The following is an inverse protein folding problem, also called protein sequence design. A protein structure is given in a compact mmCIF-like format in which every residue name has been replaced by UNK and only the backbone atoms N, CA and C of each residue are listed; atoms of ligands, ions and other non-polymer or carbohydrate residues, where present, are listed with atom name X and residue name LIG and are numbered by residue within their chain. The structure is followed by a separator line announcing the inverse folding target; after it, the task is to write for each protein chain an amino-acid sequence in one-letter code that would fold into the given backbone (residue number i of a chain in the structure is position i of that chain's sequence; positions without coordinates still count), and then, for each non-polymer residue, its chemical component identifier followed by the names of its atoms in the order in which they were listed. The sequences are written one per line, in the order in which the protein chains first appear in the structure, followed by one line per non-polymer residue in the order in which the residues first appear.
data_IF_383916677202
#
_entry.id   IF_383916677202
#
_cell.length_a   1.000
_cell.length_b   1.000
_cell.length_c   1.000
_cell.angle_alpha   90.00
_cell.angle_beta   90.00
_cell.angle_gamma   90.00
#
_symmetry.space_group_name_H-M   'P 1'
#
loop_
_entity.id
_entity.type
_entity.pdbx_description
1 polymer ?
#
# COMPACT_ATOMS: atom_id res chain seq x y z
N UNK A 1 -111.39 39.59 35.76
CA UNK A 1 -111.08 40.95 36.22
C UNK A 1 -110.03 41.37 35.70
N UNK A 2 -109.73 41.88 34.20
CA UNK A 2 -109.27 43.15 34.20
C UNK A 2 -107.96 43.87 35.26
N UNK A 3 -106.85 43.67 34.55
CA UNK A 3 -106.45 44.84 33.53
C UNK A 3 -104.93 44.45 33.53
N UNK A 4 -104.63 44.49 32.15
CA UNK A 4 -103.40 45.81 31.46
C UNK A 4 -102.46 46.20 32.08
N UNK A 5 -101.18 45.87 31.17
CA UNK A 5 -100.49 46.47 30.12
C UNK A 5 -99.45 46.96 30.59
N UNK A 6 -98.11 46.97 30.27
CA UNK A 6 -97.47 47.86 29.17
C UNK A 6 -96.13 46.84 28.80
N UNK A 7 -95.75 46.50 27.49
CA UNK A 7 -95.08 46.91 26.42
C UNK A 7 -94.12 48.00 27.42
N UNK A 8 -92.41 48.30 26.92
CA UNK A 8 -92.09 47.53 25.76
C UNK A 8 -90.77 47.79 25.69
N UNK A 9 -89.46 47.34 25.17
CA UNK A 9 -87.77 47.71 25.04
C UNK A 9 -87.12 46.61 25.00
N UNK A 10 -86.56 45.70 24.26
CA UNK A 10 -85.83 46.00 23.64
C UNK A 10 -83.87 46.08 24.08
N UNK A 11 -83.45 45.56 24.04
CA UNK A 11 -82.46 44.73 23.19
C UNK A 11 -81.57 43.69 22.85
N UNK A 12 -81.57 42.88 22.19
CA UNK A 12 -80.82 41.32 22.25
C UNK A 12 -79.54 41.39 23.01
N UNK A 13 -79.24 40.52 23.18
CA UNK A 13 -77.57 39.84 23.76
C UNK A 13 -77.32 38.80 23.88
N UNK A 14 -77.31 38.11 22.38
CA UNK A 14 -77.36 36.63 22.18
C UNK A 14 -76.34 36.10 23.23
N UNK A 15 -76.28 35.71 24.44
CA UNK A 15 -75.14 34.85 25.31
C UNK A 15 -75.54 33.26 24.49
N UNK A 16 -74.10 33.36 23.96
CA UNK A 16 -73.70 31.64 23.36
C UNK A 16 -73.63 30.72 24.81
N UNK A 17 -74.03 29.77 24.86
CA UNK A 17 -74.45 28.60 26.02
C UNK A 17 -72.74 28.11 26.16
N UNK A 18 -72.22 28.62 27.32
CA UNK A 18 -70.93 27.72 27.26
C UNK A 18 -71.26 26.23 28.04
N UNK A 19 -70.77 25.39 26.64
CA UNK A 19 -70.36 24.02 27.31
C UNK A 19 -69.36 23.69 27.51
N UNK A 20 -68.95 23.27 28.97
CA UNK A 20 -68.01 22.82 29.13
C UNK A 20 -67.18 21.79 28.80
N UNK A 21 -66.13 21.69 27.99
CA UNK A 21 -65.50 20.38 27.58
C UNK A 21 -64.28 20.02 27.65
N UNK A 22 -63.64 19.61 29.06
CA UNK A 22 -62.40 18.85 29.62
C UNK A 22 -61.68 18.62 28.74
N UNK A 23 -61.07 19.31 28.59
CA UNK A 23 -59.68 19.27 27.64
C UNK A 23 -58.62 19.19 28.69
N UNK A 24 -58.92 17.12 28.65
CA UNK A 24 -57.89 16.67 29.28
C UNK A 24 -56.63 16.71 28.68
N UNK A 25 -55.62 17.71 29.16
CA UNK A 25 -54.43 17.81 28.70
C UNK A 25 -53.41 16.21 29.26
N UNK A 26 -53.59 15.04 28.26
CA UNK A 26 -53.31 13.99 28.20
C UNK A 26 -51.71 14.80 27.88
N UNK A 27 -50.71 15.19 28.63
CA UNK A 27 -49.45 15.03 28.43
C UNK A 27 -48.77 13.78 28.34
N UNK A 28 -48.22 13.70 26.89
CA UNK A 28 -47.74 12.02 26.46
C UNK A 28 -46.89 11.34 27.62
N UNK A 29 -47.30 10.72 28.53
CA UNK A 29 -46.75 10.05 29.85
C UNK A 29 -45.47 9.07 28.97
N UNK A 30 -43.89 9.67 29.21
CA UNK A 30 -42.87 8.61 28.30
C UNK A 30 -42.99 7.49 29.31
N UNK A 31 -43.17 6.20 28.29
CA UNK A 31 -43.57 4.61 28.64
C UNK A 31 -42.53 4.47 29.73
N UNK A 32 -42.97 3.97 30.69
CA UNK A 32 -41.86 3.37 32.20
C UNK A 32 -40.90 2.95 31.43
N UNK A 33 -40.40 2.24 30.66
CA UNK A 33 -39.13 1.61 29.78
C UNK A 33 -38.15 2.66 29.20
N UNK A 34 -38.64 3.72 28.47
CA UNK A 34 -37.94 4.88 28.21
C UNK A 34 -37.86 5.60 29.23
N UNK A 35 -37.87 5.56 30.43
CA UNK A 35 -37.54 6.71 31.56
C UNK A 35 -36.07 6.29 31.85
N UNK A 36 -35.75 5.38 31.78
CA UNK A 36 -34.12 4.76 32.47
C UNK A 36 -33.38 4.49 31.17
N UNK A 37 -33.83 4.96 29.89
CA UNK A 37 -32.96 4.82 28.88
C UNK A 37 -31.56 6.27 28.40
N UNK A 38 -30.68 5.93 28.55
CA UNK A 38 -29.16 6.98 28.58
C UNK A 38 -28.64 7.08 27.26
N UNK A 39 -29.19 6.25 26.26
CA UNK A 39 -28.40 5.83 24.83
C UNK A 39 -28.03 6.63 24.29
N UNK A 40 -26.95 7.50 23.99
CA UNK A 40 -26.54 8.28 22.83
C UNK A 40 -26.78 7.70 21.18
N UNK A 41 -27.83 7.96 20.30
CA UNK A 41 -28.46 7.78 19.30
C UNK A 41 -27.51 8.05 18.31
N UNK A 42 -26.81 9.48 18.61
CA UNK A 42 -26.03 10.30 17.21
C UNK A 42 -24.96 11.12 17.64
N UNK A 43 -23.89 11.24 17.43
CA UNK A 43 -23.12 12.32 17.13
C UNK A 43 -22.46 13.04 16.06
N UNK A 44 -22.08 13.97 16.39
CA UNK A 44 -21.54 15.27 15.55
C UNK A 44 -20.28 16.34 16.06
N UNK A 45 -19.58 16.72 15.82
CA UNK A 45 -18.78 17.25 15.80
C UNK A 45 -18.77 18.67 14.59
N UNK A 46 -18.47 20.28 14.80
CA UNK A 46 -18.86 21.15 13.82
C UNK A 46 -18.02 22.16 14.27
N UNK A 47 -16.86 22.67 13.16
CA UNK A 47 -16.21 23.75 13.42
C UNK A 47 -15.98 23.82 12.05
N UNK A 48 -16.50 25.73 11.56
CA UNK A 48 -15.85 26.08 10.20
C UNK A 48 -14.33 26.82 10.26
N UNK A 49 -13.80 26.47 11.22
CA UNK A 49 -12.13 26.87 10.65
C UNK A 49 -11.35 25.63 10.75
N UNK A 50 -12.07 24.28 11.38
CA UNK A 50 -11.58 22.99 11.21
C UNK A 50 -11.96 22.59 9.79
N UNK A 51 -11.30 22.66 9.35
CA UNK A 51 -11.62 21.72 7.36
C UNK A 51 -11.82 20.22 7.49
N UNK A 52 -13.00 19.62 7.21
CA UNK A 52 -13.07 17.96 7.01
C UNK A 52 -14.24 17.42 8.79
N UNK A 53 -13.73 18.91 9.56
CA UNK A 53 -14.67 18.22 10.41
C UNK A 53 -16.23 18.00 10.79
N UNK A 54 -16.59 18.84 9.84
CA UNK A 54 -18.18 18.24 9.88
C UNK A 54 -18.60 17.14 9.10
N UNK A 55 -17.49 16.63 8.12
CA UNK A 55 -17.31 15.16 7.47
C UNK A 55 -17.63 14.15 8.50
N UNK A 56 -17.02 14.31 9.04
CA UNK A 56 -16.39 12.95 10.35
C UNK A 56 -17.67 12.21 10.98
N UNK A 57 -17.48 10.64 10.08
CA UNK A 57 -18.64 9.96 10.65
C UNK A 57 -18.05 9.31 12.08
N UNK A 58 -18.87 9.47 13.43
CA UNK A 58 -19.02 8.75 14.44
C UNK A 58 -19.42 7.38 14.59
N UNK A 59 -18.60 6.32 15.26
CA UNK A 59 -19.57 5.41 15.52
C UNK A 59 -19.58 4.98 16.90
N UNK A 60 -20.82 4.61 17.78
CA UNK A 60 -21.29 4.46 19.01
C UNK A 60 -21.05 3.18 19.22
N UNK A 61 -19.95 2.87 20.05
CA UNK A 61 -19.79 1.40 20.85
C UNK A 61 -20.98 1.94 22.27
N UNK A 62 -21.75 1.07 22.08
CA UNK A 62 -23.26 1.16 22.79
C UNK A 62 -22.61 0.30 24.32
N UNK A 63 -21.69 -0.96 23.84
CA UNK A 63 -21.58 -1.96 24.94
C UNK A 63 -20.61 -1.16 25.66
N UNK A 64 -19.33 -0.69 25.28
CA UNK A 64 -18.15 -0.05 25.97
C UNK A 64 -18.32 1.44 26.29
N UNK A 65 -19.32 2.08 25.78
CA UNK A 65 -19.89 3.52 25.67
C UNK A 65 -18.55 4.31 25.18
N UNK A 66 -17.69 4.06 23.79
CA UNK A 66 -16.84 4.74 23.49
C UNK A 66 -17.40 5.62 22.17
N UNK A 67 -17.13 6.49 21.82
CA UNK A 67 -17.64 7.42 20.48
C UNK A 67 -16.03 7.94 20.15
N UNK A 68 -15.97 7.08 18.75
CA UNK A 68 -15.20 7.45 17.62
C UNK A 68 -15.28 7.22 16.49
N UNK A 69 -14.49 8.27 15.73
CA UNK A 69 -14.54 8.07 14.06
C UNK A 69 -13.81 6.78 14.04
N UNK A 70 -14.09 5.89 13.28
CA UNK A 70 -13.16 4.73 12.57
C UNK A 70 -11.93 5.40 11.50
N UNK A 71 -12.89 6.09 10.89
CA UNK A 71 -11.76 6.43 9.69
C UNK A 71 -11.35 8.12 10.53
N UNK A 72 -10.03 8.00 10.87
CA UNK A 72 -9.45 9.15 11.37
C UNK A 72 -8.99 10.24 10.34
N UNK A 73 -9.07 11.86 11.42
CA UNK A 73 -8.69 12.62 10.11
C UNK A 73 -7.34 12.75 9.47
N UNK A 74 -7.11 13.92 8.60
CA UNK A 74 -6.28 14.07 7.98
C UNK A 74 -4.72 14.32 9.13
N UNK A 75 -3.70 13.61 9.00
CA UNK A 75 -2.48 13.45 9.76
C UNK A 75 -2.49 15.10 9.76
N UNK A 76 -1.87 15.91 10.98
CA UNK A 76 -1.54 17.56 11.31
C UNK A 76 -3.22 18.08 11.47
N UNK A 77 -3.96 17.59 11.23
CA UNK A 77 -5.27 18.09 11.64
C UNK A 77 -5.22 18.77 12.99
N UNK A 78 -5.29 19.91 13.40
CA UNK A 78 -5.39 20.60 14.77
C UNK A 78 -6.91 21.08 15.66
N UNK A 79 -6.86 21.01 16.38
CA UNK A 79 -7.98 20.98 17.75
C UNK A 79 -7.64 21.52 18.58
N UNK A 80 -7.37 23.21 18.51
CA UNK A 80 -6.69 24.09 19.37
C UNK A 80 -7.59 25.14 19.49
N UNK A 81 -9.27 24.60 19.62
CA UNK A 81 -10.55 25.50 20.02
C UNK A 81 -11.71 24.52 20.33
N UNK A 82 -12.56 24.91 20.90
CA UNK A 82 -13.80 24.11 21.45
C UNK A 82 -14.35 24.47 20.22
N UNK A 83 -14.86 23.06 19.76
CA UNK A 83 -16.13 22.61 18.46
C UNK A 83 -17.54 22.65 19.11
N UNK A 84 -18.36 22.90 18.34
CA UNK A 84 -19.75 22.38 18.51
C UNK A 84 -20.23 20.83 18.99
N UNK A 85 -20.67 20.15 19.71
CA UNK A 85 -21.16 18.80 19.49
C UNK A 85 -22.60 18.89 19.66
N UNK A 86 -22.78 18.12 18.79
CA UNK A 86 -24.46 17.85 18.81
C UNK A 86 -24.03 16.14 19.23
N UNK A 87 -25.24 16.13 20.37
CA UNK A 87 -25.62 14.37 20.64
C UNK A 87 -27.04 14.35 20.83
N UNK A 88 -27.11 13.50 19.70
CA UNK A 88 -28.95 12.60 19.76
C UNK A 88 -28.98 11.64 20.64
N UNK A 89 -30.31 11.74 21.08
CA UNK A 89 -30.72 10.97 22.27
C UNK A 89 -31.39 9.75 21.61
N UNK A 90 -31.31 8.34 22.18
CA UNK A 90 -32.58 7.39 21.90
C UNK A 90 -33.61 7.50 22.84
N UNK A 91 -34.44 8.34 22.78
CA UNK A 91 -36.21 8.55 23.41
C UNK A 91 -36.10 9.82 24.04
N UNK A 92 -36.36 10.13 25.19
CA UNK A 92 -36.77 10.99 25.83
C UNK A 92 -35.41 12.07 26.15
N UNK A 93 -35.41 13.30 26.15
CA UNK A 93 -34.48 13.83 26.57
C UNK A 93 -33.88 13.68 27.97
N UNK A 94 -32.36 13.33 28.37
CA UNK A 94 -31.95 13.15 29.97
C UNK A 94 -32.42 14.19 30.37
N UNK A 95 -32.14 13.73 32.15
CA UNK A 95 -32.88 14.68 33.31
C UNK A 95 -31.63 15.77 32.96
N UNK A 96 -29.88 15.04 32.68
CA UNK A 96 -28.90 16.30 33.01
C UNK A 96 -27.69 15.46 32.08
N UNK A 97 -27.24 15.47 31.62
CA UNK A 97 -25.58 15.79 31.09
C UNK A 97 -24.61 16.26 31.61
N UNK A 98 -23.02 15.13 32.65
CA UNK A 98 -22.46 15.89 32.77
C UNK A 98 -21.56 15.92 31.93
N UNK A 99 -20.09 16.43 31.97
CA UNK A 99 -19.20 16.39 30.84
C UNK A 99 -18.01 16.58 31.71
N UNK A 100 -17.37 15.65 31.71
CA UNK A 100 -15.47 15.72 32.24
C UNK A 100 -14.97 16.14 31.02
N UNK A 101 -13.35 16.74 30.85
CA UNK A 101 -12.75 17.25 29.80
C UNK A 101 -11.78 17.04 30.03
N UNK A 102 -10.92 16.10 29.55
CA UNK A 102 -9.94 15.62 29.83
C UNK A 102 -8.36 16.55 29.37
N UNK A 103 -9.03 18.11 28.92
CA UNK A 103 -8.12 19.19 28.48
C UNK A 103 -7.88 19.84 29.59
N UNK A 104 -8.87 20.26 30.32
CA UNK A 104 -8.87 21.47 31.54
C UNK A 104 -9.20 20.77 32.80
N UNK A 105 -9.52 19.34 32.74
CA UNK A 105 -9.43 18.28 34.17
C UNK A 105 -11.08 18.61 35.04
N UNK A 106 -11.78 19.59 34.43
CA UNK A 106 -12.76 19.99 35.14
C UNK A 106 -14.12 19.47 34.45
N UNK A 107 -15.08 19.22 35.61
CA UNK A 107 -16.37 18.84 35.40
C UNK A 107 -17.82 20.50 34.95
N UNK A 108 -18.20 20.30 34.28
CA UNK A 108 -19.61 20.50 34.40
C UNK A 108 -21.24 20.07 33.87
N UNK A 109 -22.20 20.45 34.10
CA UNK A 109 -23.65 20.36 33.58
C UNK A 109 -23.54 21.06 31.67
N UNK A 110 -23.75 20.20 31.43
CA UNK A 110 -23.53 20.21 29.94
C UNK A 110 -25.44 20.48 29.66
N UNK A 111 -25.39 22.17 28.24
CA UNK A 111 -26.56 22.01 28.36
C UNK A 111 -27.02 21.44 26.68
N UNK A 112 -25.80 20.96 26.01
CA UNK A 112 -26.12 20.30 24.63
C UNK A 112 -25.81 21.51 23.80
N UNK A 113 -25.34 23.20 24.44
CA UNK A 113 -25.28 23.96 23.16
C UNK A 113 -23.77 24.59 23.52
N UNK A 114 -22.82 24.48 24.43
CA UNK A 114 -21.99 24.58 24.83
C UNK A 114 -20.81 23.94 23.61
N UNK A 115 -19.88 24.48 23.48
CA UNK A 115 -18.42 24.04 22.63
C UNK A 115 -18.10 23.59 23.70
N UNK A 116 -17.79 22.36 23.36
CA UNK A 116 -16.26 21.25 24.37
C UNK A 116 -14.84 21.06 23.61
N UNK A 117 -13.87 21.12 24.24
CA UNK A 117 -12.71 20.57 23.73
C UNK A 117 -12.49 19.84 23.57
N UNK A 118 -12.08 18.92 22.28
CA UNK A 118 -11.85 17.55 21.58
C UNK A 118 -10.61 17.13 21.20
N UNK A 119 -9.30 18.67 21.78
CA UNK A 119 -7.92 18.14 21.45
C UNK A 119 -7.55 17.02 22.54
N UNK A 120 -8.18 16.61 23.46
CA UNK A 120 -7.75 14.95 24.13
C UNK A 120 -9.74 14.44 24.54
N UNK A 121 -9.78 13.24 24.88
CA UNK A 121 -11.07 12.87 25.08
C UNK A 121 -11.88 13.70 26.10
N UNK A 122 -13.16 13.70 25.62
CA UNK A 122 -14.18 14.53 26.58
C UNK A 122 -15.04 13.28 27.04
N UNK A 123 -15.28 13.52 28.23
CA UNK A 123 -16.64 12.12 29.08
C UNK A 123 -18.00 12.37 29.10
N UNK A 124 -18.86 11.93 28.60
CA UNK A 124 -20.65 12.34 28.67
C UNK A 124 -20.97 11.40 30.12
N UNK A 125 -21.22 11.86 31.02
CA UNK A 125 -22.52 11.34 31.60
C UNK A 125 -23.58 11.74 31.64
N UNK A 126 -24.68 10.41 30.67
CA UNK A 126 -25.81 10.79 30.43
C UNK A 126 -26.97 10.16 31.65
N UNK A 127 -27.36 11.59 32.52
CA UNK A 127 -28.72 10.62 33.39
C UNK A 127 -30.11 10.42 32.46
N UNK A 128 -30.55 9.59 33.25
CA UNK A 128 -31.65 9.25 32.21
C UNK A 128 -33.17 9.96 32.48
N UNK A 129 -33.98 9.79 31.91
CA UNK A 129 -35.31 11.02 31.91
C UNK A 129 -35.71 11.39 33.61
N UNK A 130 -35.71 10.22 34.16
CA UNK A 130 -35.94 9.94 35.60
C UNK A 130 -35.03 10.30 36.68
N UNK A 131 -33.85 10.37 36.02
CA UNK A 131 -32.79 10.75 37.13
C UNK A 131 -32.13 9.39 37.36
N UNK A 132 -32.81 8.36 37.18
CA UNK A 132 -32.28 7.02 38.51
C UNK A 132 -31.35 6.50 37.75
N UNK A 133 -31.16 5.95 36.46
CA UNK A 133 -29.94 5.97 35.77
C UNK A 133 -29.15 6.76 34.87
N UNK A 134 -27.87 6.02 34.74
CA UNK A 134 -26.55 6.78 34.07
C UNK A 134 -26.07 5.77 33.26
N UNK A 135 -25.49 6.77 32.05
CA UNK A 135 -24.65 6.00 31.18
C UNK A 135 -23.16 6.81 31.05
N UNK A 136 -22.06 6.32 31.15
CA UNK A 136 -20.83 6.87 30.65
C UNK A 136 -20.57 6.62 29.48
N UNK A 137 -20.33 7.89 28.30
CA UNK A 137 -19.71 7.67 27.32
C UNK A 137 -18.31 8.61 27.07
N UNK A 138 -16.95 7.61 26.78
CA UNK A 138 -15.97 8.48 26.26
C UNK A 138 -15.78 9.03 24.84
N UNK A 139 -16.04 10.17 24.42
CA UNK A 139 -15.94 10.57 23.26
C UNK A 139 -14.33 10.74 22.53
N UNK A 140 -13.94 10.36 21.73
CA UNK A 140 -12.48 10.84 20.75
C UNK A 140 -12.20 10.89 19.52
N UNK A 141 -11.77 11.95 19.23
CA UNK A 141 -11.85 12.11 17.55
C UNK A 141 -10.15 11.55 17.41
N UNK A 142 -10.21 10.55 16.67
CA UNK A 142 -8.84 10.08 16.03
C UNK A 142 -8.42 10.71 14.74
N UNK A 143 -6.61 10.81 14.98
CA UNK A 143 -6.07 11.58 13.63
C UNK A 143 -5.27 10.90 13.59
N UNK A 144 -4.65 11.05 12.16
CA UNK A 144 -3.32 9.99 11.97
C UNK A 144 -2.35 10.48 12.37
N UNK A 145 -1.78 9.75 13.13
CA UNK A 145 0.24 10.29 13.83
C UNK A 145 1.17 9.97 13.40
N UNK A 146 1.09 9.84 11.80
CA UNK A 146 1.88 9.69 10.27
C UNK A 146 1.77 10.22 9.90
N UNK A 147 2.61 11.11 8.82
CA UNK A 147 2.28 11.29 7.91
C UNK A 147 2.04 10.54 6.59
N UNK A 148 1.26 10.07 5.88
CA UNK A 148 0.44 9.45 5.14
C UNK A 148 1.09 8.57 4.21
N UNK A 149 1.66 9.58 3.16
CA UNK A 149 2.64 9.24 2.40
C UNK A 149 4.19 9.15 2.81
N UNK A 150 4.61 8.84 3.68
CA UNK A 150 5.68 8.71 4.06
C UNK A 150 6.49 7.50 4.31
N UNK A 151 7.49 7.41 4.64
CA UNK A 151 8.13 6.15 4.28
C UNK A 151 9.63 6.19 5.56
N UNK A 152 9.45 5.55 6.03
CA UNK A 152 11.26 5.54 6.86
C UNK A 152 11.26 4.23 6.58
N UNK A 153 12.94 4.00 6.45
CA UNK A 153 13.68 2.68 5.93
C UNK A 153 14.53 2.00 7.21
N UNK A 154 14.49 1.16 7.50
CA UNK A 154 14.70 0.55 8.53
C UNK A 154 15.64 -0.83 8.19
N UNK A 155 16.58 -0.86 8.71
CA UNK A 155 17.61 -1.56 8.54
C UNK A 155 17.65 -3.17 9.48
N UNK A 156 17.97 -4.21 8.95
CA UNK A 156 18.61 -5.75 10.03
C UNK A 156 20.33 -5.50 9.82
N UNK A 157 20.29 -6.03 10.90
CA UNK A 157 21.79 -5.71 11.39
C UNK A 157 22.67 -6.58 10.62
N UNK A 158 22.37 -7.86 10.60
CA UNK A 158 22.77 -9.01 9.77
C UNK A 158 21.69 -9.94 8.89
N UNK A 159 22.14 -10.19 7.68
CA UNK A 159 21.28 -11.28 7.04
C UNK A 159 21.53 -12.55 6.91
N UNK A 160 22.27 -12.72 6.69
CA UNK A 160 23.20 -14.31 6.55
C UNK A 160 24.37 -14.68 7.97
N UNK A 161 25.23 -13.56 7.56
CA UNK A 161 26.66 -13.30 8.56
C UNK A 161 27.25 -13.67 7.87
N UNK A 162 27.69 -14.45 6.15
CA UNK A 162 28.59 -14.75 5.80
C UNK A 162 28.93 -13.93 4.16
N UNK A 163 30.59 -13.75 3.74
CA UNK A 163 30.34 -13.70 2.97
C UNK A 163 29.87 -13.84 1.32
N UNK A 164 29.64 -13.31 -0.04
CA UNK A 164 28.95 -13.62 -1.04
C UNK A 164 29.29 -13.13 -2.11
N UNK A 165 29.82 -13.60 -3.06
CA UNK A 165 30.01 -12.72 -4.00
C UNK A 165 29.03 -12.30 -5.18
N UNK A 166 27.85 -13.40 -4.83
CA UNK A 166 26.69 -12.34 -6.09
C UNK A 166 25.14 -13.14 -5.02
N UNK A 167 23.95 -12.49 -5.41
CA UNK A 167 22.88 -12.72 -4.89
C UNK A 167 21.38 -12.23 -5.49
N UNK A 168 20.72 -13.09 -5.45
CA UNK A 168 19.38 -12.90 -6.18
C UNK A 168 18.11 -13.12 -5.07
N UNK A 169 17.53 -12.39 -4.78
CA UNK A 169 16.60 -12.81 -3.44
C UNK A 169 14.96 -12.60 -4.92
N UNK A 170 14.15 -13.58 -4.64
CA UNK A 170 12.88 -13.48 -5.11
C UNK A 170 11.91 -14.20 -4.29
N UNK A 171 10.55 -14.18 -4.78
CA UNK A 171 9.60 -15.07 -4.13
C UNK A 171 9.48 -15.91 -4.93
N UNK A 172 9.36 -17.45 -4.29
CA UNK A 172 8.62 -18.09 -5.02
C UNK A 172 8.09 -19.49 -3.98
N UNK A 173 6.64 -19.54 -4.64
CA UNK A 173 5.98 -20.85 -3.65
C UNK A 173 5.74 -20.19 -2.03
N UNK A 174 5.28 -18.82 -2.18
CA UNK A 174 5.11 -18.55 -0.81
C UNK A 174 6.28 -18.22 0.11
N UNK A 175 7.50 -18.18 -0.09
CA UNK A 175 8.55 -18.02 0.57
C UNK A 175 9.73 -17.26 -0.57
N UNK A 176 10.62 -16.83 0.67
CA UNK A 176 11.95 -16.32 -0.25
C UNK A 176 12.84 -17.16 0.01
N UNK A 177 13.22 -16.65 -1.37
CA UNK A 177 14.65 -17.40 -2.09
C UNK A 177 15.24 -16.38 -2.30
N UNK A 178 16.81 -16.95 -1.58
CA UNK A 178 18.07 -16.35 -1.69
C UNK A 178 19.01 -17.15 -2.71
N UNK A 179 19.28 -16.99 -3.86
CA UNK A 179 20.38 -17.76 -4.89
C UNK A 179 21.93 -16.95 -4.52
N UNK A 180 22.60 -18.01 -3.73
CA UNK A 180 24.16 -16.92 -3.92
C UNK A 180 25.18 -17.72 -4.38
N UNK A 181 26.14 -16.96 -5.24
CA UNK A 181 27.32 -17.51 -5.75
C UNK A 181 28.46 -17.16 -4.22
N UNK A 182 29.13 -18.19 -4.18
CA UNK A 182 30.13 -18.06 -2.84
C UNK A 182 31.13 -19.38 -3.31
N UNK A 183 32.45 -18.72 -3.17
CA UNK A 183 33.72 -19.10 -3.59
C UNK A 183 33.58 -20.21 -4.81
N UNK A 184 32.60 -20.12 -6.17
CA UNK A 184 32.78 -20.46 -7.34
C UNK A 184 31.44 -21.17 -7.57
N UNK A 185 30.72 -21.76 -5.81
CA UNK A 185 29.87 -22.50 -6.00
C UNK A 185 28.98 -21.63 -5.82
N UNK A 186 27.27 -22.45 -5.97
CA UNK A 186 25.98 -21.89 -5.79
C UNK A 186 25.40 -22.71 -3.98
N UNK A 187 24.79 -21.65 -3.38
CA UNK A 187 23.54 -22.33 -2.65
C UNK A 187 22.36 -21.65 -2.45
N UNK A 188 21.59 -22.14 -1.96
CA UNK A 188 19.91 -21.45 -1.80
C UNK A 188 20.04 -21.19 -0.14
N UNK A 189 19.46 -19.97 -0.03
CA UNK A 189 19.01 -19.82 0.89
C UNK A 189 17.47 -19.66 1.04
N UNK A 190 16.38 -19.93 1.86
CA UNK A 190 14.78 -19.99 2.06
C UNK A 190 14.61 -19.86 3.25
N UNK A 191 13.18 -18.36 3.14
CA UNK A 191 13.03 -18.04 4.37
C UNK A 191 11.71 -17.79 4.52
N UNK A 192 10.84 -17.94 5.36
CA UNK A 192 9.32 -17.17 5.46
C UNK A 192 9.14 -16.40 6.06
N UNK A 193 10.12 -15.63 6.44
CA UNK A 193 9.82 -13.78 7.16
C UNK A 193 11.16 -12.84 6.43
N UNK A 194 11.64 -13.21 5.56
CA UNK A 194 13.16 -12.52 4.95
C UNK A 194 14.27 -12.21 6.45
N UNK A 195 13.86 -13.23 7.57
CA UNK A 195 15.40 -13.13 8.68
C UNK A 195 15.68 -14.11 9.11
N UNK A 196 14.92 -15.69 8.82
CA UNK A 196 15.53 -16.69 9.42
C UNK A 196 15.56 -17.34 8.16
N UNK A 197 16.81 -17.82 7.89
CA UNK A 197 17.79 -18.64 6.52
C UNK A 197 17.50 -19.85 6.68
N UNK A 198 17.63 -21.06 5.96
CA UNK A 198 18.03 -22.18 6.32
C UNK A 198 18.71 -22.29 5.08
N UNK A 199 19.69 -22.65 4.76
CA UNK A 199 20.54 -23.11 3.50
C UNK A 199 20.50 -24.54 2.90
N UNK A 200 20.54 -24.89 1.56
CA UNK A 200 20.69 -25.67 0.79
C UNK A 200 21.71 -25.80 -0.28
N UNK A 201 22.23 -26.95 -0.67
CA UNK A 201 23.36 -26.49 -1.81
C UNK A 201 22.74 -27.09 -3.30
N UNK A 202 22.95 -26.58 -4.55
CA UNK A 202 22.92 -27.09 -5.76
C UNK A 202 23.07 -28.08 -6.35
N UNK A 203 22.63 -28.66 -6.78
CA UNK A 203 23.15 -29.89 -7.81
C UNK A 203 22.96 -29.78 -9.18
N UNK A 204 24.11 -30.42 -9.91
CA UNK A 204 23.22 -30.17 -11.69
C UNK A 204 23.90 -29.22 -12.25
N UNK A 205 24.84 -28.29 -11.61
CA UNK A 205 25.38 -27.00 -12.25
C UNK A 205 26.67 -27.31 -12.16
N UNK A 206 27.30 -28.12 -12.07
CA UNK A 206 28.84 -28.69 -11.86
C UNK A 206 29.51 -28.39 -13.32
N UNK A 207 30.30 -27.26 -12.70
CA UNK A 207 31.08 -26.21 -14.55
C UNK A 207 29.83 -25.61 -14.82
N UNK A 208 29.36 -24.77 -14.50
CA UNK A 208 28.34 -23.91 -14.89
C UNK A 208 28.24 -22.69 -14.48
N UNK A 209 28.20 -21.48 -14.78
CA UNK A 209 27.81 -19.95 -14.51
C UNK A 209 26.70 -19.55 -14.85
N UNK A 210 26.01 -19.45 -14.07
CA UNK A 210 24.47 -18.93 -13.85
C UNK A 210 24.47 -17.33 -13.71
N UNK A 211 23.49 -16.85 -14.56
CA UNK A 211 23.67 -15.50 -14.34
C UNK A 211 22.44 -15.27 -13.23
N UNK A 212 22.94 -15.38 -12.09
CA UNK A 212 21.97 -15.22 -11.19
C UNK A 212 20.80 -13.57 -11.11
N UNK A 213 21.03 -13.18 -11.64
CA UNK A 213 20.48 -11.26 -11.59
C UNK A 213 19.46 -11.95 -12.37
N UNK A 214 19.18 -13.10 -13.39
CA UNK A 214 18.18 -13.30 -14.08
C UNK A 214 17.74 -14.30 -14.23
N UNK A 215 17.64 -15.26 -13.30
CA UNK A 215 16.82 -16.00 -11.84
C UNK A 215 15.23 -15.78 -12.21
N UNK A 216 14.31 -16.12 -12.84
CA UNK A 216 13.26 -15.89 -12.55
C UNK A 216 12.35 -17.51 -12.82
N UNK A 217 10.70 -16.79 -11.48
CA UNK A 217 9.98 -18.30 -11.74
C UNK A 217 8.88 -18.06 -12.69
N UNK A 218 8.40 -18.91 -13.30
CA UNK A 218 7.46 -19.06 -14.06
C UNK A 218 6.75 -19.92 -14.12
N UNK A 219 5.46 -20.30 -14.05
CA UNK A 219 4.66 -21.00 -13.00
C UNK A 219 5.42 -21.35 -12.14
N UNK A 220 5.27 -22.76 -11.97
CA UNK A 220 6.02 -23.24 -10.58
C UNK A 220 7.45 -23.76 -10.59
N UNK A 221 8.00 -23.47 -11.44
CA UNK A 221 9.42 -23.86 -12.09
C UNK A 221 10.11 -22.66 -11.60
N UNK A 222 11.20 -22.56 -11.30
CA UNK A 222 12.66 -21.65 -11.74
C UNK A 222 13.31 -21.65 -12.88
N UNK A 223 13.82 -20.81 -13.55
CA UNK A 223 14.75 -20.66 -14.84
C UNK A 223 15.90 -19.67 -14.53
N UNK A 224 16.76 -20.05 -14.98
CA UNK A 224 18.33 -19.32 -14.88
C UNK A 224 19.04 -19.73 -16.44
N UNK A 225 19.63 -18.49 -16.48
CA UNK A 225 20.51 -18.77 -18.25
C UNK A 225 22.23 -19.01 -17.57
N UNK A 226 22.86 -19.39 -18.34
CA UNK A 226 23.76 -19.59 -18.01
C UNK A 226 24.84 -19.23 -19.01
N UNK A 227 26.26 -18.65 -18.87
CA UNK A 227 27.21 -18.39 -20.08
C UNK A 227 27.46 -19.00 -20.78
N UNK A 228 27.31 -20.43 -20.90
CA UNK A 228 27.27 -21.64 -21.94
C UNK A 228 26.12 -21.45 -23.11
N UNK A 229 24.93 -20.39 -22.97
CA UNK A 229 24.13 -20.33 -23.45
C UNK A 229 22.80 -21.09 -23.50
N UNK A 230 22.85 -21.71 -22.64
CA UNK A 230 22.08 -22.78 -21.72
C UNK A 230 21.32 -22.34 -20.89
N UNK A 231 19.70 -22.70 -21.13
CA UNK A 231 18.98 -22.42 -19.81
C UNK A 231 19.07 -23.29 -18.90
N UNK A 232 18.52 -23.10 -17.70
CA UNK A 232 18.63 -24.55 -16.88
C UNK A 232 17.56 -24.21 -15.99
N UNK A 233 16.33 -25.19 -15.70
CA UNK A 233 15.20 -25.41 -14.60
C UNK A 233 15.31 -25.78 -13.34
N UNK A 234 14.56 -25.65 -12.73
CA UNK A 234 14.55 -26.38 -11.27
C UNK A 234 12.49 -26.22 -10.83
N UNK A 235 12.31 -27.60 -9.98
CA UNK A 235 10.91 -27.68 -9.72
C UNK A 235 11.34 -27.69 -8.09
N UNK A 236 11.90 -27.73 -7.34
CA UNK A 236 12.07 -27.32 -6.11
C UNK A 236 13.51 -26.63 -5.59
N UNK A 237 13.93 -26.21 -6.41
CA UNK A 237 15.20 -24.93 -6.49
C UNK A 237 16.75 -25.24 -5.93
N UNK A 238 16.73 -26.59 -5.63
CA UNK A 238 18.07 -26.75 -5.73
C UNK A 238 18.60 -28.24 -6.70
N UNK A 239 18.00 -28.93 -7.15
CA UNK A 239 18.08 -29.31 -8.28
C UNK A 239 17.85 -29.06 -9.35
N UNK A 240 19.15 -28.50 -10.30
CA UNK A 240 19.05 -27.86 -11.75
C UNK A 240 19.11 -29.08 -13.08
N UNK A 241 18.32 -28.25 -13.75
CA UNK A 241 18.48 -29.89 -15.26
C UNK A 241 18.25 -28.59 -16.54
N UNK A 242 19.27 -28.70 -17.68
CA UNK A 242 18.56 -28.27 -18.43
C UNK A 242 17.38 -28.38 -19.32
N UNK A 243 17.06 -26.88 -19.73
CA UNK A 243 15.84 -27.54 -20.63
C UNK A 243 15.96 -27.92 -21.77
N UNK A 244 15.85 -28.89 -22.19
CA UNK A 244 15.97 -29.48 -23.54
C UNK A 244 15.12 -28.94 -24.91
N UNK A 245 15.72 -28.39 -25.97
CA UNK A 245 15.12 -27.88 -27.21
C UNK A 245 14.91 -26.34 -26.41
N UNK A 246 15.30 -25.57 -25.18
CA UNK A 246 15.77 -24.20 -25.71
C UNK A 246 16.95 -23.66 -26.48
N UNK A 247 16.28 -22.57 -27.36
CA UNK A 247 17.26 -21.54 -28.27
C UNK A 247 18.35 -21.39 -27.52
N UNK A 248 19.76 -20.84 -28.14
CA UNK A 248 20.62 -20.52 -27.18
C UNK A 248 20.59 -19.27 -26.46
N UNK A 249 20.40 -18.75 -25.20
CA UNK A 249 19.95 -17.95 -24.48
C UNK A 249 20.58 -16.98 -24.04
N UNK A 250 20.73 -15.71 -24.43
CA UNK A 250 21.57 -14.56 -24.32
C UNK A 250 21.21 -13.62 -23.17
N UNK A 251 19.90 -13.41 -23.02
CA UNK A 251 19.44 -13.10 -21.75
C UNK A 251 17.81 -13.54 -21.12
N UNK A 252 17.78 -13.96 -19.86
CA UNK A 252 16.55 -14.02 -19.74
C UNK A 252 15.70 -12.54 -19.63
N UNK A 253 14.64 -12.29 -19.88
CA UNK A 253 14.21 -11.00 -19.63
C UNK A 253 12.76 -10.79 -18.38
N UNK A 254 12.35 -12.05 -17.86
CA UNK A 254 11.04 -12.06 -17.25
C UNK A 254 10.34 -12.29 -17.88
N UNK A 255 9.07 -12.38 -16.88
CA UNK A 255 7.77 -13.21 -17.00
C UNK A 255 6.79 -12.29 -17.69
N UNK A 256 6.27 -12.47 -18.75
CA UNK A 256 4.53 -11.74 -18.95
C UNK A 256 3.43 -12.93 -18.06
N UNK A 257 2.99 -12.60 -17.02
CA UNK A 257 1.85 -13.44 -16.48
C UNK A 257 0.65 -13.17 -17.28
N UNK A 258 -0.12 -14.35 -16.97
CA UNK A 258 -1.37 -14.49 -17.04
C UNK A 258 -2.66 -13.57 -16.38
N UNK A 259 -3.28 -13.01 -16.35
CA UNK A 259 -4.34 -11.52 -15.63
C UNK A 259 -6.21 -13.13 -15.86
N UNK A 260 -6.58 -13.27 -14.36
CA UNK A 260 -7.85 -14.16 -14.43
C UNK A 260 -8.66 -13.79 -15.16
N UNK A 261 -8.28 -12.43 -15.73
CA UNK A 261 -10.20 -11.66 -16.96
C UNK A 261 -9.35 -12.19 -17.83
N UNK A 262 -8.18 -12.53 -18.67
CA UNK A 262 -7.72 -12.56 -19.64
C UNK A 262 -7.71 -14.29 -20.22
N UNK A 263 -7.64 -14.03 -21.54
CA UNK A 263 -6.86 -15.51 -22.16
C UNK A 263 -6.06 -14.95 -23.11
N UNK A 264 -5.19 -14.47 -22.91
CA UNK A 264 -4.07 -14.03 -23.21
C UNK A 264 -2.80 -15.05 -22.38
N UNK A 265 -2.13 -15.55 -23.65
CA UNK A 265 -1.07 -16.16 -22.80
C UNK A 265 -0.24 -15.78 -22.04
N UNK A 266 0.52 -16.52 -20.81
CA UNK A 266 1.65 -15.95 -20.08
C UNK A 266 2.96 -16.52 -20.92
N UNK A 267 3.94 -15.78 -20.38
CA UNK A 267 5.27 -16.34 -21.17
C UNK A 267 6.47 -16.00 -20.71
N UNK A 268 7.53 -16.56 -21.07
CA UNK A 268 8.69 -16.49 -20.27
C UNK A 268 9.56 -15.89 -21.49
N UNK A 269 9.70 -14.19 -21.17
CA UNK A 269 10.60 -13.77 -22.15
C UNK A 269 11.78 -13.43 -22.53
N UNK A 270 12.89 -13.84 -23.14
CA UNK A 270 14.07 -14.07 -23.19
C UNK A 270 14.64 -13.49 -24.79
N UNK A 271 15.71 -13.30 -24.83
CA UNK A 271 16.66 -12.85 -25.72
C UNK A 271 17.72 -13.87 -26.32
N UNK A 272 17.51 -14.36 -27.36
CA UNK A 272 18.32 -15.56 -28.19
C UNK A 272 18.63 -15.56 -29.34
N UNK A 273 19.98 -15.96 -29.52
CA UNK A 273 20.80 -16.24 -31.28
C UNK A 273 20.25 -16.82 -31.78
N UNK A 274 19.68 -16.29 -32.61
CA UNK A 274 19.42 -16.64 -34.27
C UNK A 274 19.67 -16.54 -35.39
N UNK A 275 20.82 -17.47 -35.97
CA UNK A 275 21.74 -17.02 -36.63
C UNK A 275 22.84 -16.82 -36.35
N UNK A 276 23.71 -15.35 -37.55
CA UNK A 276 23.98 -14.02 -36.73
C UNK A 276 23.26 -12.70 -35.76
N UNK A 277 22.32 -12.90 -35.95
CA UNK A 277 21.24 -11.84 -34.87
C UNK A 277 20.71 -12.43 -33.57
N UNK A 278 20.29 -10.92 -32.59
CA UNK A 278 19.52 -11.37 -31.71
C UNK A 278 18.41 -11.06 -31.57
N UNK A 279 17.62 -12.04 -31.22
CA UNK A 279 15.92 -12.07 -31.53
C UNK A 279 15.25 -12.06 -29.88
N UNK A 280 14.32 -10.91 -29.65
CA UNK A 280 13.18 -11.55 -28.62
C UNK A 280 12.99 -12.88 -29.59
N UNK A 281 12.44 -13.66 -27.90
CA UNK A 281 11.75 -14.85 -28.37
C UNK A 281 10.90 -14.69 -26.52
N UNK A 282 10.22 -16.02 -26.51
CA UNK A 282 9.33 -16.20 -25.46
C UNK A 282 8.90 -17.82 -25.91
N UNK A 283 8.67 -18.51 -24.05
CA UNK A 283 8.22 -19.93 -24.16
C UNK A 283 6.82 -19.71 -23.36
N UNK A 284 6.12 -20.25 -24.03
CA UNK A 284 4.89 -20.54 -23.27
C UNK A 284 4.41 -21.79 -22.35
N UNK A 285 3.56 -21.90 -21.31
CA UNK A 285 3.58 -22.67 -20.16
C UNK A 285 3.87 -24.45 -20.63
N UNK A 286 3.83 -24.80 -21.73
CA UNK A 286 3.65 -26.17 -22.72
C UNK A 286 5.42 -25.89 -22.71
N UNK A 287 6.23 -24.92 -22.90
CA UNK A 287 8.03 -25.26 -22.89
C UNK A 287 7.93 -24.94 -24.04
N UNK A 288 7.28 -24.11 -25.22
CA UNK A 288 7.80 -23.89 -26.68
C UNK A 288 7.51 -22.84 -26.72
N UNK A 289 8.83 -23.08 -27.59
CA UNK A 289 9.72 -21.34 -27.47
C UNK A 289 9.31 -20.97 -29.06
N UNK A 290 8.66 -19.55 -29.30
CA UNK A 290 8.74 -18.86 -30.69
C UNK A 290 9.77 -17.54 -30.81
N UNK A 291 10.43 -17.31 -31.85
CA UNK A 291 11.25 -16.51 -31.94
C UNK A 291 10.29 -15.43 -32.67
N UNK A 292 10.48 -13.52 -32.10
CA UNK A 292 9.77 -12.97 -32.24
C UNK A 292 10.59 -11.58 -32.93
N UNK A 293 10.74 -10.59 -33.17
CA UNK A 293 11.41 -9.68 -33.44
C UNK A 293 12.86 -9.51 -33.47
N UNK A 294 13.94 -9.52 -34.49
CA UNK A 294 14.97 -8.66 -34.10
C UNK A 294 15.49 -8.04 -32.85
N UNK A 295 16.53 -7.47 -32.26
CA UNK A 295 16.65 -7.09 -31.13
C UNK A 295 17.09 -6.02 -31.24
N UNK A 296 16.68 -4.46 -31.11
CA UNK A 296 17.19 -3.06 -31.57
C UNK A 296 18.70 -2.92 -30.70
N UNK A 297 19.33 -2.84 -30.79
CA UNK A 297 20.78 -2.53 -30.78
C UNK A 297 20.58 -1.40 -29.14
N UNK A 298 19.74 -0.60 -28.95
CA UNK A 298 19.56 -0.16 -27.90
C UNK A 298 18.97 -0.80 -26.54
N UNK A 299 18.77 -1.72 -26.79
CA UNK A 299 18.08 -2.97 -25.71
C UNK A 299 18.91 -3.66 -25.04
N UNK A 300 19.25 -3.58 -23.51
CA UNK A 300 20.01 -3.70 -22.50
C UNK A 300 20.09 -5.28 -22.44
N UNK A 301 20.59 -6.05 -22.48
CA UNK A 301 21.40 -7.69 -22.25
C UNK A 301 21.65 -7.44 -20.98
N UNK A 302 22.48 -7.42 -20.27
CA UNK A 302 22.39 -7.55 -18.41
C UNK A 302 22.16 -5.85 -18.13
N UNK A 303 22.68 -6.30 -16.35
CA UNK A 303 22.60 -5.40 -15.54
C UNK A 303 21.27 -4.57 -15.66
N UNK A 304 19.99 -5.12 -16.48
CA UNK A 304 18.95 -4.30 -16.46
C UNK A 304 17.89 -4.60 -15.20
N UNK A 305 17.56 -3.93 -14.97
CA UNK A 305 15.62 -3.90 -13.84
C UNK A 305 14.72 -4.10 -14.69
N UNK A 306 13.51 -4.59 -13.94
CA UNK A 306 12.58 -5.75 -14.49
C UNK A 306 11.13 -5.05 -13.34
N UNK A 307 10.48 -4.88 -13.98
CA UNK A 307 8.51 -5.31 -12.64
C UNK A 307 7.71 -5.90 -14.07
N UNK A 308 6.60 -6.29 -13.29
CA UNK A 308 5.95 -6.74 -13.58
C UNK A 308 4.52 -6.21 -13.27
N UNK A 309 3.89 -5.49 -13.93
CA UNK A 309 2.45 -4.57 -13.34
C UNK A 309 1.44 -5.30 -14.13
N UNK A 310 0.05 -4.61 -13.70
CA UNK A 310 -1.30 -5.03 -14.36
C UNK A 310 -1.37 -3.56 -14.84
N UNK A 311 -2.14 -3.17 -16.07
CA UNK A 311 -2.47 -1.82 -16.82
C UNK A 311 -3.65 -2.51 -18.11
N UNK A 312 -4.27 -2.00 -17.66
CA UNK A 312 -6.09 -1.70 -18.97
C UNK A 312 -6.17 -3.30 -19.01
N UNK A 313 -6.27 -4.20 -17.81
CA UNK A 313 -6.30 -5.87 -17.60
C UNK A 313 -5.78 -6.55 -18.83
N UNK A 314 -4.22 -6.23 -18.55
CA UNK A 314 -3.01 -6.70 -19.64
C UNK A 314 -2.31 -6.65 -18.65
N UNK A 315 -1.19 -8.04 -18.19
CA UNK A 315 0.01 -7.76 -17.45
C UNK A 315 1.03 -7.27 -18.77
N UNK A 316 1.85 -6.48 -18.15
CA UNK A 316 3.19 -5.73 -18.51
C UNK A 316 4.53 -6.50 -18.04
N UNK A 317 5.23 -6.47 -18.79
CA UNK A 317 6.77 -6.76 -18.03
C UNK A 317 7.47 -5.48 -18.95
N UNK A 318 8.00 -4.50 -17.93
CA UNK A 318 9.33 -3.63 -18.11
C UNK A 318 10.55 -4.32 -17.58
N UNK A 319 11.22 -3.68 -19.08
CA UNK A 319 13.14 -3.73 -18.72
C UNK A 319 13.03 -2.03 -18.53
N UNK A 320 14.26 -1.96 -17.38
CA UNK A 320 14.76 -0.79 -17.58
C UNK A 320 16.39 -0.61 -17.52
N UNK A 321 16.92 0.32 -17.43
CA UNK A 321 18.40 0.43 -17.51
C UNK A 321 19.68 -0.44 -17.90
N UNK A 322 20.34 -1.03 -17.51
CA UNK A 322 21.48 -2.07 -17.85
C UNK A 322 22.26 -1.57 -18.76
N UNK A 323 23.08 -2.67 -19.02
CA UNK A 323 24.55 -2.36 -20.25
C UNK A 323 23.50 -2.82 -21.84
N UNK A 324 23.75 -2.00 -22.50
CA UNK A 324 23.66 -2.69 -24.50
C UNK A 324 24.78 -3.77 -24.96
N UNK A 325 24.76 -4.44 -25.61
CA UNK A 325 25.70 -5.20 -26.38
C UNK A 325 27.13 -4.86 -26.41
N UNK A 326 27.06 -2.86 -26.73
CA UNK A 326 28.31 -2.61 -27.10
C UNK A 326 28.52 -1.54 -25.68
N UNK A 327 28.44 -2.11 -24.44
CA UNK A 327 28.52 -1.66 -23.47
C UNK A 327 28.60 -0.59 -22.71
N UNK A 328 27.58 -0.25 -23.52
CA UNK A 328 27.49 1.25 -22.75
C UNK A 328 25.91 1.18 -21.92
N UNK A 329 25.19 1.77 -20.94
CA UNK A 329 24.58 1.69 -20.17
C UNK A 329 23.65 2.72 -20.84
N UNK A 330 22.26 2.22 -20.20
CA UNK A 330 21.10 2.33 -20.97
C UNK A 330 20.06 3.22 -19.68
N UNK A 331 19.35 4.50 -20.26
CA UNK A 331 17.83 4.84 -19.27
C UNK A 331 16.62 4.44 -20.17
N UNK A 332 16.55 4.15 -21.12
CA UNK A 332 15.57 3.60 -22.12
C UNK A 332 14.96 2.45 -20.95
N UNK A 333 13.43 2.43 -21.25
CA UNK A 333 12.03 1.69 -20.73
C UNK A 333 11.80 0.77 -21.72
N UNK A 334 11.78 -0.26 -21.68
CA UNK A 334 11.08 -1.15 -22.77
C UNK A 334 10.07 -2.02 -22.14
N UNK A 335 8.73 -2.13 -22.66
CA UNK A 335 7.84 -2.72 -22.32
C UNK A 335 6.98 -3.73 -23.12
N UNK A 336 6.83 -4.97 -23.04
CA UNK A 336 5.95 -6.08 -23.67
C UNK A 336 4.76 -6.65 -22.94
N UNK A 337 4.20 -6.98 -23.76
CA UNK A 337 3.14 -7.80 -23.46
C UNK A 337 2.68 -9.31 -23.72
N UNK A 338 3.71 -9.73 -24.41
CA UNK A 338 4.23 -10.92 -25.28
C UNK A 338 5.73 -11.70 -25.24
N UNK A 339 6.97 -10.88 -24.68
CA UNK A 339 8.00 -11.30 -24.88
C UNK A 339 8.63 -11.71 -26.67
N UNK A 340 7.65 -11.14 -26.96
CA UNK A 340 7.95 -11.40 -29.11
C UNK A 340 8.12 -9.68 -29.05
N UNK A 341 7.33 -8.77 -28.93
CA UNK A 341 7.09 -7.45 -29.12
C UNK A 341 7.60 -6.58 -28.21
N UNK A 342 8.39 -5.80 -28.17
CA UNK A 342 9.47 -4.61 -27.24
C UNK A 342 8.87 -3.47 -27.65
N UNK A 343 8.07 -2.56 -26.92
CA UNK A 343 8.37 -0.73 -27.38
C UNK A 343 9.29 -0.68 -26.33
N UNK A 344 10.02 0.57 -27.14
CA UNK A 344 10.71 1.59 -26.17
C UNK A 344 10.06 2.52 -25.84
N UNK A 345 9.17 3.02 -24.26
CA UNK A 345 8.32 4.10 -23.98
C UNK A 345 8.72 5.20 -24.04
N UNK A 346 9.86 5.50 -23.71
CA UNK A 346 10.68 6.72 -23.80
C UNK A 346 12.11 6.55 -24.75
N UNK A 347 11.32 6.69 -26.61
CA UNK A 347 12.39 6.91 -27.41
C UNK A 347 12.26 8.46 -27.47
N UNK A 348 11.37 9.03 -28.03
CA UNK A 348 11.12 10.12 -28.29
C UNK A 348 11.30 11.52 -26.85
N UNK A 349 10.99 10.82 -25.70
CA UNK A 349 10.87 11.80 -24.30
C UNK A 349 12.33 11.58 -23.65
N UNK A 350 12.08 12.95 -22.91
CA UNK A 350 13.80 12.67 -21.68
C UNK A 350 12.73 11.59 -20.89
N UNK A 351 13.96 10.65 -20.50
CA UNK A 351 13.68 9.26 -19.40
C UNK A 351 13.86 10.46 -18.04
N UNK A 352 14.59 11.11 -18.14
CA UNK A 352 14.83 12.22 -16.61
C UNK A 352 15.87 11.42 -15.74
N UNK A 353 16.15 10.18 -15.95
CA UNK A 353 17.13 9.03 -15.39
C UNK A 353 18.12 9.22 -15.68
N UNK A 354 19.49 8.43 -14.71
CA UNK A 354 20.53 8.58 -15.20
C UNK A 354 20.71 7.35 -15.66
N UNK A 355 21.72 6.97 -16.63
CA UNK A 355 22.26 5.72 -17.39
C UNK A 355 22.66 4.70 -16.29
N UNK A 356 22.24 3.63 -15.78
CA UNK A 356 23.24 3.04 -14.62
C UNK A 356 22.65 1.36 -15.44
N UNK A 357 23.49 0.78 -14.95
CA UNK A 357 23.28 -0.89 -14.48
C UNK A 357 23.18 -1.57 -13.11
N UNK A 358 22.54 -2.51 -12.85
CA UNK A 358 22.44 -3.29 -11.60
C UNK A 358 21.28 -2.55 -10.38
N UNK A 359 20.51 -1.40 -11.50
CA UNK A 359 19.39 -0.98 -10.32
C UNK A 359 18.08 -2.23 -9.76
N UNK A 360 18.06 -1.82 -8.74
CA UNK A 360 16.80 -2.84 -8.13
C UNK A 360 15.36 -2.08 -8.54
N UNK A 361 14.60 -3.31 -8.98
CA UNK A 361 13.05 -2.45 -9.73
C UNK A 361 12.26 -2.97 -9.33
N UNK A 362 10.79 -2.35 -8.76
CA UNK A 362 9.60 -3.01 -8.68
C UNK A 362 8.53 -1.99 -8.64
N UNK A 363 7.23 -3.01 -9.20
CA UNK A 363 5.92 -2.06 -8.89
C UNK A 363 5.34 -1.76 -7.55
N UNK A 364 5.10 -0.98 -6.90
CA UNK A 364 4.94 -0.35 -5.41
C UNK A 364 3.66 1.12 -5.68
N UNK A 365 2.82 0.77 -4.90
CA UNK A 365 1.96 1.65 -4.66
C UNK A 365 1.60 2.71 -6.18
N UNK A 366 0.97 1.38 -6.87
CA UNK A 366 0.64 1.84 -8.48
C UNK A 366 1.60 2.37 -9.29
N UNK A 367 2.92 2.48 -8.97
CA UNK A 367 4.03 3.04 -9.60
C UNK A 367 5.05 2.43 -9.77
N UNK A 368 6.19 2.56 -10.23
CA UNK A 368 7.25 1.71 -10.69
C UNK A 368 8.84 2.47 -10.32
N UNK A 369 9.18 2.08 -9.26
CA UNK A 369 10.40 2.38 -8.49
C UNK A 369 11.66 1.42 -8.82
N UNK A 370 12.73 2.53 -8.84
CA UNK A 370 14.45 2.36 -9.32
C UNK A 370 15.41 2.76 -8.25
N UNK A 371 15.60 2.31 -7.29
CA UNK A 371 16.96 2.07 -6.51
C UNK A 371 17.78 2.03 -6.63
N UNK A 372 19.03 2.86 -6.57
CA UNK A 372 20.19 2.49 -6.74
C UNK A 372 20.82 2.78 -7.98
N UNK A 373 21.64 1.72 -8.35
CA UNK A 373 22.56 1.22 -9.69
C UNK A 373 24.43 1.65 -9.56
N UNK A 374 24.91 1.13 -10.73
CA UNK A 374 26.02 2.24 -11.30
C UNK A 374 26.21 2.65 -12.20
N UNK A 375 26.32 4.24 -11.91
CA UNK A 375 26.44 4.71 -13.65
C UNK A 375 27.65 4.60 -14.32
N UNK A 376 27.96 5.47 -15.40
CA UNK A 376 29.46 4.91 -16.43
C UNK A 376 30.51 4.80 -15.94
N UNK A 377 30.60 5.68 -14.67
CA UNK A 377 32.22 5.59 -14.23
C UNK A 377 31.82 4.82 -12.74
N UNK A 378 31.45 3.66 -12.75
CA UNK A 378 31.29 3.01 -11.88
C UNK A 378 30.50 3.27 -10.59
N UNK A 379 30.32 4.25 -10.18
CA UNK A 379 29.86 4.82 -8.81
C UNK A 379 28.35 4.62 -8.15
N UNK A 380 28.29 3.71 -7.55
CA UNK A 380 26.98 3.37 -6.65
C UNK A 380 26.28 4.53 -6.29
N UNK A 381 25.00 4.02 -6.52
CA UNK A 381 24.05 5.26 -6.35
C UNK A 381 22.95 4.68 -4.91
N UNK A 382 22.84 5.56 -3.94
CA UNK A 382 21.44 5.97 -3.39
C UNK A 382 20.18 6.27 -3.58
N UNK A 383 20.22 6.89 -4.82
CA UNK A 383 19.03 7.81 -5.54
C UNK A 383 17.73 7.03 -5.69
N UNK A 384 16.94 6.94 -5.37
CA UNK A 384 15.10 6.58 -5.90
C UNK A 384 14.77 7.43 -6.75
N UNK A 385 14.32 6.74 -7.65
CA UNK A 385 13.62 7.08 -8.89
C UNK A 385 12.13 6.91 -9.01
N UNK A 386 11.42 7.26 -8.83
CA UNK A 386 9.71 6.85 -9.49
C UNK A 386 9.17 7.37 -10.88
N UNK A 387 8.21 6.25 -11.44
CA UNK A 387 7.69 6.63 -12.30
C UNK A 387 6.33 6.59 -12.32
N UNK A 388 5.04 7.00 -12.20
CA UNK A 388 4.21 7.55 -12.25
C UNK A 388 3.21 7.03 -13.46
N UNK A 389 3.87 6.89 -14.57
CA UNK A 389 3.43 6.92 -15.92
C UNK A 389 3.96 5.55 -16.79
N UNK A 390 3.90 4.45 -15.89
CA UNK A 390 4.70 3.07 -16.13
C UNK A 390 5.42 2.96 -17.26
N UNK A 391 6.66 3.58 -16.65
CA UNK A 391 8.61 4.15 -17.34
C UNK A 391 8.46 4.64 -18.24
N UNK A 392 7.52 5.82 -19.09
CA UNK A 392 7.63 6.97 -19.70
C UNK A 392 8.58 8.10 -19.49
N UNK A 393 8.62 8.17 -18.38
CA UNK A 393 9.69 9.42 -17.51
C UNK A 393 9.26 9.11 -15.91
N UNK A 394 10.74 9.52 -15.60
CA UNK A 394 11.29 9.24 -14.06
C UNK A 394 11.11 10.67 -13.45
N UNK A 395 10.90 10.33 -12.38
CA UNK A 395 11.25 11.72 -10.97
C UNK A 395 12.01 10.88 -9.98
N UNK A 396 13.10 12.13 -10.05
CA UNK A 396 14.15 11.43 -8.77
C UNK A 396 13.43 12.17 -7.27
N UNK A 397 12.96 11.21 -6.39
CA UNK A 397 12.53 11.13 -5.24
C UNK A 397 13.53 11.97 -4.16
N UNK A 398 13.01 12.89 -3.88
CA UNK A 398 13.79 13.90 -2.77
C UNK A 398 12.88 14.34 -1.28
N UNK A 399 12.08 13.46 -1.34
CA UNK A 399 11.01 13.51 0.36
C UNK A 399 10.11 12.84 0.37
N UNK A 400 9.78 12.35 1.65
CA UNK A 400 8.68 11.00 2.28
C UNK A 400 9.05 10.22 2.52
N UNK A 401 9.88 9.21 1.04
CA UNK A 401 10.49 8.28 1.63
C UNK A 401 11.71 7.75 1.01
N UNK A 402 12.50 8.90 1.15
CA UNK A 402 14.24 8.72 1.10
C UNK A 402 14.78 7.81 1.98
N UNK A 403 15.93 6.93 1.40
CA UNK A 403 16.85 6.64 1.95
C UNK A 403 17.75 7.57 3.33
N UNK A 404 18.08 6.51 4.30
CA UNK A 404 18.83 7.86 5.28
C UNK A 404 20.19 7.82 4.75
N UNK A 405 20.95 8.44 5.34
CA UNK A 405 21.96 8.46 5.31
C UNK A 405 23.29 7.66 5.32
N UNK A 406 22.94 6.25 6.67
CA UNK A 406 23.12 5.45 7.06
C UNK A 406 23.11 4.29 5.92
N UNK A 407 22.57 4.44 4.82
CA UNK A 407 22.15 3.77 3.67
C UNK A 407 23.48 3.91 2.66
N UNK A 408 24.28 2.64 2.76
CA UNK A 408 25.68 2.97 1.59
C UNK A 408 24.76 2.55 0.19
N UNK A 409 25.09 3.60 -0.80
CA UNK A 409 24.97 3.69 -2.01
C UNK A 409 25.28 1.95 -2.40
N UNK A 410 24.56 1.47 -3.39
CA UNK A 410 24.67 0.23 -4.02
C UNK A 410 23.87 -0.39 -5.20
N UNK A 411 24.41 -1.37 -6.09
CA UNK A 411 23.81 -1.84 -7.54
C UNK A 411 23.74 -3.30 -7.52
N UNK A 412 23.06 -3.91 -8.17
CA UNK A 412 22.40 -5.28 -7.78
C UNK A 412 22.36 -5.78 -6.69
N UNK A 413 21.23 -4.98 -6.06
CA UNK A 413 20.33 -5.27 -5.27
C UNK A 413 19.27 -6.32 -4.87
N UNK A 414 18.48 -6.84 -4.65
CA UNK A 414 17.24 -7.43 -4.91
C UNK A 414 16.29 -6.54 -4.17
N UNK A 415 15.14 -6.08 -4.85
CA UNK A 415 13.93 -5.15 -4.14
C UNK A 415 12.73 -6.24 -4.63
N UNK A 416 11.87 -6.31 -3.10
CA UNK A 416 11.07 -7.23 -3.60
C UNK A 416 9.85 -6.74 -2.49
N UNK A 417 8.19 -6.35 -2.90
CA UNK A 417 6.90 -6.16 -2.36
C UNK A 417 6.41 -7.33 -1.54
N UNK A 418 6.46 -7.11 -0.10
CA UNK A 418 5.72 -8.54 0.78
C UNK A 418 4.79 -7.93 0.83
N UNK A 419 3.92 -9.00 1.20
CA UNK A 419 2.43 -8.76 1.67
C UNK A 419 1.81 -8.35 2.49
N UNK A 420 2.49 -7.24 3.03
CA UNK A 420 2.17 -6.30 4.50
C UNK A 420 2.38 -4.93 3.56
N UNK A 421 2.57 -4.87 1.96
CA UNK A 421 2.93 -3.51 1.70
C UNK A 421 4.78 -2.99 1.83
N UNK A 422 5.62 -4.07 2.61
CA UNK A 422 6.81 -3.82 2.81
C UNK A 422 8.03 -3.44 1.11
N UNK A 423 8.50 -2.96 1.39
CA UNK A 423 9.98 -2.85 0.23
C UNK A 423 10.73 -3.11 0.93
N UNK A 424 10.69 -4.41 0.63
CA UNK A 424 12.08 -5.55 0.84
C UNK A 424 13.53 -4.91 0.02
N UNK A 425 14.44 -4.51 0.79
CA UNK A 425 15.82 -4.52 -0.40
C UNK A 425 16.69 -5.42 0.41
N UNK A 426 17.04 -6.22 -0.39
CA UNK A 426 18.23 -7.40 -0.05
C UNK A 426 19.55 -7.02 -0.61
N UNK A 427 21.04 -6.55 0.29
CA UNK A 427 22.10 -7.11 0.28
C UNK A 427 22.50 -5.63 -1.32
N UNK A 428 22.57 -6.23 -2.33
CA UNK A 428 23.92 -5.29 -3.35
C UNK A 428 25.29 -5.00 -2.98
N UNK A 429 25.75 -4.72 -4.06
CA UNK A 429 27.36 -4.09 -3.76
C UNK A 429 27.55 -2.80 -3.77
N UNK A 430 28.59 -2.04 -3.40
CA UNK A 430 29.01 -0.83 -3.23
C UNK A 430 30.06 -0.65 -4.29
N UNK A 431 30.70 -1.63 -5.00
CA UNK A 431 31.42 -1.61 -5.95
C UNK A 431 31.49 -3.31 -6.80
N UNK A 432 31.83 -3.09 -7.85
CA UNK A 432 31.95 -4.65 -8.70
C UNK A 432 32.71 -5.85 -7.82
N UNK A 433 33.90 -5.20 -7.59
CA UNK A 433 34.60 -6.45 -7.01
C UNK A 433 34.71 -6.57 -5.22
N UNK A 434 33.54 -5.65 -5.10
CA UNK A 434 33.09 -6.19 -3.08
C UNK A 434 32.33 -7.46 -2.87
N UNK A 435 32.07 -7.92 -2.08
CA UNK A 435 31.15 -8.75 -1.69
C UNK A 435 30.17 -8.00 -1.80
N UNK A 436 28.98 -9.07 -1.81
CA UNK A 436 27.59 -8.23 -0.96
C UNK A 436 27.58 -8.06 0.13
N UNK A 437 26.19 -6.52 0.22
CA UNK A 437 26.44 -6.80 1.56
C UNK A 437 25.44 -7.63 2.36
N UNK A 438 25.90 -7.62 3.72
CA UNK A 438 24.93 -8.21 4.26
C UNK A 438 24.02 -8.11 5.07
N UNK A 439 23.29 -7.05 4.70
CA UNK A 439 21.71 -6.26 4.98
C UNK A 439 20.26 -6.20 4.38
N UNK A 440 19.90 -6.33 5.21
CA UNK A 440 18.30 -5.98 4.50
C UNK A 440 17.44 -4.51 5.35
N UNK A 441 17.30 -3.66 4.28
CA UNK A 441 16.28 -2.97 4.15
C UNK A 441 14.94 -2.95 4.26
N UNK A 442 14.31 -2.57 5.03
CA UNK A 442 12.62 -2.94 4.59
C UNK A 442 11.86 -1.11 4.74
N UNK A 443 11.23 -0.77 3.80
CA UNK A 443 9.87 0.30 4.43
C UNK A 443 8.83 0.37 3.91
N UNK A 444 7.88 1.05 4.32
CA UNK A 444 6.48 1.19 3.91
C UNK A 444 5.75 2.21 3.91
N UNK A 445 5.17 2.35 3.13
CA UNK A 445 4.36 4.16 2.91
C UNK A 445 3.10 3.75 3.63
N UNK A 446 3.15 4.92 4.74
CA UNK A 446 2.53 4.40 6.13
C UNK A 446 0.55 4.01 5.86
N UNK A 447 0.43 4.85 5.02
CA UNK A 447 -1.11 4.66 4.38
C UNK A 447 -1.47 3.28 3.63
N UNK A 448 0.05 2.83 3.27
CA UNK A 448 -0.69 1.18 2.98
C UNK A 448 -0.47 0.09 4.17
N UNK A 449 -0.34 0.29 5.19
CA UNK A 449 -0.27 0.05 6.61
C UNK A 449 -1.56 0.30 7.80
N UNK A 450 -2.59 1.24 7.17
CA UNK A 450 -3.08 1.79 7.95
C UNK A 450 -4.26 0.50 7.72
N UNK A 451 -5.34 -0.07 9.20
CA UNK A 451 -5.94 -0.75 9.03
C UNK A 451 -7.21 -0.24 9.08
N UNK A 452 -8.01 -0.83 7.50
CA UNK A 452 -9.67 -1.02 7.49
C UNK A 452 -10.48 -0.75 8.49
#
# INVERSE_FOLDING_TARGET
MKKNRLQSGIAAGMAALLLSSCLNNKELEVVDWMQDNCQIASFSLKNDSIRGLEQVVFTIDQLNGEIFNRDSMPYGTVINRKVVCAVGYDGPPPSAVEVYQETTKERKNWDGRDSLDFSKSVRFDVYSYNGKSVKTYTAKLNIHQQKPDSMTWLRTEKLLGEEREEQRVLEWKGKYRMFVRKSGDYQLYQSDDAKTWVSSSLNGLSGKTLVLSQITAYGETLYAPASDGLLYRSDNGTDWTVVNGAPEVKALLGVVDSVAQSSRPSALAAIVKNGDSWHFASMNTKGKWTTGRMMPEDFPIEGFGTAGYEAVFYRHLLVIAGKKRNGELSNRSWETTDGLTWVSLNHSATARLEACEGAAVTFYDNQIYLIGGFNASKTASRKIYRSTNRGLSWTLVNKLIVLPETFQPRGYASLLVDKDNYMLLFGGKEKHDRAVLDELWRGRINRLGFKE
#
